data_IF_815907759896
#
_entry.id   IF_815907759896
#
_cell.length_a   1.000
_cell.length_b   1.000
_cell.length_c   1.000
_cell.angle_alpha   90.00
_cell.angle_beta   90.00
_cell.angle_gamma   90.00
#
_symmetry.space_group_name_H-M   'P 1'
#
loop_
_entity.id
_entity.type
_entity.pdbx_description
1 polymer ?
#
# COMPACT_ATOMS: atom_id res chain seq x y z
N UNK A 1 -21.40 -0.83 -18.40
CA UNK A 1 -19.71 -0.15 -18.31
C UNK A 1 -19.67 0.15 -16.95
N UNK A 2 -18.30 -1.01 -16.60
CA UNK A 2 -17.74 -0.67 -15.38
C UNK A 2 -17.32 0.31 -14.83
N UNK A 3 -17.77 1.55 -13.71
CA UNK A 3 -17.30 2.45 -12.98
C UNK A 3 -16.66 3.01 -11.84
N UNK A 4 -15.68 3.33 -12.03
CA UNK A 4 -15.22 3.43 -10.73
C UNK A 4 -15.79 4.26 -9.40
N UNK A 5 -16.29 3.36 -8.46
CA UNK A 5 -16.68 3.52 -7.04
C UNK A 5 -15.11 3.75 -5.81
N UNK A 6 -15.92 4.96 -4.88
CA UNK A 6 -15.46 4.74 -4.28
C UNK A 6 -14.88 3.74 -3.34
N UNK A 7 -15.29 2.80 -3.74
CA UNK A 7 -15.17 1.34 -3.02
C UNK A 7 -13.54 0.78 -3.79
N UNK A 8 -14.10 0.71 -4.77
CA UNK A 8 -12.62 -0.14 -5.76
C UNK A 8 -11.54 1.24 -6.09
N UNK A 9 -11.70 2.86 -5.84
CA UNK A 9 -10.69 2.89 -5.78
C UNK A 9 -9.91 2.86 -4.24
N UNK A 10 -10.53 3.06 -3.06
CA UNK A 10 -10.10 2.34 -1.65
C UNK A 10 -9.28 1.08 -1.71
N UNK A 11 -9.51 -0.26 -2.60
CA UNK A 11 -9.25 -1.59 -2.90
C UNK A 11 -7.96 -1.33 -3.06
N UNK A 12 -8.01 -0.35 -4.80
CA UNK A 12 -6.99 -0.42 -5.47
C UNK A 12 -5.71 0.43 -5.10
N UNK A 13 -5.83 1.39 -4.09
CA UNK A 13 -4.89 2.25 -3.51
C UNK A 13 -4.21 1.42 -2.32
N UNK A 14 -5.08 0.62 -1.51
CA UNK A 14 -4.33 -0.40 -0.52
C UNK A 14 -3.33 -1.49 -1.41
N UNK A 15 -4.15 -1.84 -2.11
CA UNK A 15 -2.96 -2.83 -2.84
C UNK A 15 -1.67 -2.29 -3.76
N UNK A 16 -2.04 -0.89 -4.54
CA UNK A 16 -0.81 0.06 -5.06
C UNK A 16 0.01 0.01 -3.87
N UNK A 17 -0.36 0.19 -2.19
CA UNK A 17 0.41 1.06 -1.51
C UNK A 17 0.79 -0.53 -0.85
N UNK A 18 0.51 -1.41 -0.72
CA UNK A 18 0.80 -2.75 -0.59
C UNK A 18 2.08 -3.11 -1.52
N UNK A 19 2.16 -3.22 -2.89
CA UNK A 19 3.05 -3.54 -3.69
C UNK A 19 3.86 -2.57 -3.59
N UNK A 20 4.10 -1.08 -3.16
CA UNK A 20 4.70 -0.05 -3.12
C UNK A 20 5.99 -0.54 -1.83
N UNK A 21 5.00 -0.97 -0.64
CA UNK A 21 5.89 -1.13 0.60
C UNK A 21 6.45 -2.63 0.29
N UNK A 22 5.96 -3.91 -0.25
CA UNK A 22 6.78 -5.03 -0.33
C UNK A 22 8.26 -4.86 -1.77
N UNK A 23 7.92 -3.70 -2.47
CA UNK A 23 9.18 -3.69 -3.54
C UNK A 23 10.05 -2.63 -2.87
N UNK A 24 9.71 -1.56 -2.23
CA UNK A 24 10.39 -0.37 -1.66
C UNK A 24 10.72 -1.01 -0.51
N UNK A 25 11.53 -1.72 -0.22
CA UNK A 25 12.06 -2.06 1.05
C UNK A 25 13.12 -1.06 1.73
N UNK A 26 13.52 -1.13 2.95
CA UNK A 26 14.54 -0.06 3.54
C UNK A 26 15.70 0.16 2.26
N UNK A 27 16.09 1.25 1.62
CA UNK A 27 17.33 1.41 1.15
C UNK A 27 18.19 2.27 1.91
N UNK A 28 18.84 1.52 2.59
CA UNK A 28 20.23 1.52 3.12
C UNK A 28 21.41 1.39 2.25
N UNK A 29 22.55 2.13 2.64
CA UNK A 29 23.92 2.51 1.37
C UNK A 29 24.29 1.65 1.44
N UNK A 30 24.45 0.86 0.12
CA UNK A 30 24.99 -0.43 -0.73
C UNK A 30 25.92 -1.09 -0.28
N UNK A 31 26.90 -0.61 1.01
CA UNK A 31 28.02 -0.88 1.34
C UNK A 31 27.65 -1.93 2.41
N UNK A 32 26.20 -2.31 2.65
CA UNK A 32 25.84 -2.67 4.14
C UNK A 32 24.90 -4.32 3.52
N UNK A 33 24.96 -4.55 2.07
CA UNK A 33 24.04 -5.81 1.93
C UNK A 33 24.77 -6.96 2.36
N UNK A 34 26.05 -7.06 2.23
CA UNK A 34 26.88 -8.34 2.58
C UNK A 34 26.62 -9.30 3.64
N UNK A 35 25.76 -8.86 4.49
CA UNK A 35 25.67 -9.84 5.77
C UNK A 35 24.51 -11.00 6.08
N UNK A 36 23.49 -10.88 4.72
CA UNK A 36 22.87 -11.92 5.31
C UNK A 36 22.00 -12.62 3.79
N UNK A 37 21.89 -13.70 3.33
CA UNK A 37 21.16 -14.61 2.10
C UNK A 37 19.72 -14.47 2.00
N UNK A 38 19.31 -15.00 1.82
CA UNK A 38 17.24 -14.28 1.88
C UNK A 38 16.65 -16.13 1.31
N UNK A 39 16.09 -16.61 1.69
CA UNK A 39 15.53 -17.93 1.95
C UNK A 39 14.28 -17.66 2.15
N UNK A 40 13.50 -18.33 1.89
CA UNK A 40 11.95 -18.61 2.42
C UNK A 40 12.07 -19.71 3.27
N UNK A 41 11.31 -19.89 4.46
CA UNK A 41 11.93 -20.93 5.20
C UNK A 41 10.69 -22.01 4.98
N UNK A 42 10.36 -23.22 4.95
CA UNK A 42 9.42 -23.94 4.90
C UNK A 42 9.55 -24.38 6.49
N UNK A 43 7.26 -25.19 6.48
CA UNK A 43 7.59 -25.93 7.91
C UNK A 43 8.75 -27.23 8.36
N UNK A 44 8.60 -27.86 7.34
CA UNK A 44 9.44 -28.62 7.25
C UNK A 44 10.92 -28.65 7.47
N UNK A 45 11.36 -26.72 7.42
CA UNK A 45 12.87 -26.88 7.82
C UNK A 45 13.03 -26.31 9.07
N UNK A 46 11.62 -25.64 9.72
CA UNK A 46 11.35 -25.32 11.06
C UNK A 46 11.79 -26.41 12.16
N UNK A 47 10.76 -27.74 11.57
CA UNK A 47 10.89 -28.56 12.82
C UNK A 47 12.60 -29.17 12.36
N UNK A 48 13.12 -29.29 11.50
CA UNK A 48 14.29 -30.14 11.12
C UNK A 48 15.04 -28.74 11.94
N UNK A 49 15.33 -27.42 12.05
CA UNK A 49 15.80 -26.74 12.79
C UNK A 49 15.70 -26.76 14.19
N UNK A 50 14.95 -27.15 15.55
CA UNK A 50 14.31 -26.67 16.41
C UNK A 50 15.14 -28.32 16.51
N UNK A 51 15.02 -29.72 16.09
CA UNK A 51 15.65 -30.84 16.28
C UNK A 51 17.32 -30.66 16.55
N UNK A 52 17.80 -29.79 15.40
CA UNK A 52 19.47 -29.62 15.69
C UNK A 52 19.81 -28.39 16.84
N UNK A 53 18.83 -27.65 17.24
CA UNK A 53 19.17 -26.50 18.30
C UNK A 53 19.57 -25.38 17.40
N UNK A 54 19.84 -25.13 16.11
CA UNK A 54 20.59 -23.88 15.57
C UNK A 54 19.86 -22.92 15.05
N UNK A 55 18.91 -22.37 15.95
CA UNK A 55 17.49 -21.64 15.17
C UNK A 55 18.67 -19.86 15.27
N UNK A 56 18.90 -19.58 14.22
CA UNK A 56 19.37 -18.32 14.13
C UNK A 56 18.98 -17.77 12.45
N UNK A 57 17.89 -16.87 12.73
CA UNK A 57 17.36 -16.44 11.84
C UNK A 57 16.11 -16.62 10.49
N UNK A 58 15.05 -16.52 11.11
CA UNK A 58 14.20 -16.70 9.85
C UNK A 58 14.21 -16.49 8.51
N UNK A 59 14.26 -16.87 7.65
CA UNK A 59 14.60 -16.50 5.94
C UNK A 59 13.15 -15.54 5.60
N UNK A 60 13.81 -14.41 5.21
CA UNK A 60 12.77 -13.58 4.66
C UNK A 60 12.52 -13.52 3.36
N UNK A 61 11.69 -14.57 3.19
CA UNK A 61 10.49 -14.51 1.79
C UNK A 61 10.83 -13.01 1.28
N UNK A 62 11.35 -12.77 -0.13
CA UNK A 62 10.91 -11.46 -1.25
C UNK A 62 9.71 -11.66 -1.57
N UNK A 63 8.77 -11.07 -1.21
CA UNK A 63 7.75 -11.10 -1.99
C UNK A 63 8.23 -10.70 -3.74
N UNK A 64 7.74 -11.38 -3.97
CA UNK A 64 8.23 -11.46 -5.88
C UNK A 64 6.66 -10.72 -6.69
N UNK A 65 6.29 -9.24 -6.39
CA UNK A 65 4.69 -8.88 -7.00
C UNK A 65 4.87 -9.16 -8.53
N UNK A 66 3.73 -9.17 -9.19
CA UNK A 66 3.21 -9.69 -10.79
C UNK A 66 3.49 -8.31 -11.46
N UNK A 67 4.30 -8.30 -12.89
CA UNK A 67 4.03 -7.09 -13.57
C UNK A 67 2.68 -6.14 -13.63
N UNK A 68 2.00 -7.16 -13.54
CA UNK A 68 0.63 -5.81 -14.01
C UNK A 68 0.42 -5.89 -12.25
N UNK A 69 1.08 -6.44 -11.18
CA UNK A 69 0.56 -5.21 -10.00
C UNK A 69 1.46 -4.07 -9.73
N UNK A 70 2.37 -4.51 -10.71
CA UNK A 70 3.76 -2.86 -10.36
C UNK A 70 2.91 -2.13 -11.66
N UNK A 71 2.55 -2.08 -12.42
CA UNK A 71 2.16 -1.04 -13.44
C UNK A 71 0.69 -0.61 -12.91
N UNK A 72 -0.44 -1.41 -12.34
CA UNK A 72 -0.78 -0.91 -11.15
C UNK A 72 -0.77 0.29 -10.73
N UNK A 73 0.64 -0.57 -9.46
CA UNK A 73 0.97 0.30 -8.40
C UNK A 73 1.09 2.22 -9.24
N UNK A 74 2.16 1.96 -10.26
CA UNK A 74 2.71 2.67 -10.61
C UNK A 74 1.42 3.92 -11.55
N UNK A 75 0.37 3.44 -12.00
CA UNK A 75 -0.47 4.36 -12.28
C UNK A 75 -1.16 4.77 -11.36
N UNK A 76 -1.43 4.17 -9.62
CA UNK A 76 -2.50 4.69 -9.30
C UNK A 76 -1.22 5.90 -8.56
N UNK A 77 0.04 5.49 -8.26
CA UNK A 77 0.74 6.44 -7.26
C UNK A 77 1.62 7.24 -7.85
N UNK A 78 2.31 7.28 -9.21
CA UNK A 78 3.41 7.85 -9.95
C UNK A 78 2.50 8.51 -11.22
N UNK A 79 1.75 7.95 -11.92
CA UNK A 79 0.57 8.63 -13.02
C UNK A 79 1.58 8.72 -13.90
N UNK A 80 1.59 6.79 -14.89
CA UNK A 80 2.14 6.58 -15.71
C UNK A 80 1.40 6.38 -17.26
N UNK A 81 1.68 7.17 -18.81
CA UNK A 81 1.15 6.70 -19.27
C UNK A 81 0.17 7.70 -20.01
N UNK A 82 0.96 8.90 -19.36
CA UNK A 82 0.33 10.43 -19.70
C UNK A 82 -1.25 10.51 -18.35
N UNK A 83 -1.51 9.83 -17.89
CA UNK A 83 -2.35 9.65 -16.97
C UNK A 83 -1.61 10.34 -15.16
N UNK A 84 -2.20 11.39 -14.66
CA UNK A 84 -1.76 12.00 -13.34
C UNK A 84 -1.80 10.88 -12.12
N UNK A 85 -0.86 10.98 -11.07
CA UNK A 85 -1.36 9.92 -9.79
C UNK A 85 -2.63 10.12 -9.64
N UNK A 86 -3.13 9.42 -9.28
CA UNK A 86 -4.76 10.07 -8.42
C UNK A 86 -4.23 10.66 -7.28
N UNK A 87 -3.19 10.79 -6.66
CA UNK A 87 -3.05 11.87 -5.64
C UNK A 87 -3.24 13.46 -6.37
N UNK A 88 -3.00 13.58 -7.42
CA UNK A 88 -3.21 14.46 -7.85
C UNK A 88 -4.64 15.29 -7.83
N UNK A 89 -5.45 14.40 -8.27
CA UNK A 89 -6.92 14.79 -8.12
C UNK A 89 -7.31 15.88 -7.07
N UNK A 90 -6.50 15.50 -6.06
CA UNK A 90 -6.85 15.85 -4.64
C UNK A 90 -5.51 17.08 -4.04
N UNK A 91 -4.71 17.35 -5.21
CA UNK A 91 -4.23 18.74 -5.07
C UNK A 91 -4.69 20.13 -4.41
N UNK A 92 -5.59 20.07 -4.85
CA UNK A 92 -6.74 21.42 -4.04
C UNK A 92 -6.57 21.00 -2.62
N UNK A 93 -6.68 20.01 -2.01
CA UNK A 93 -7.53 19.31 -1.22
C UNK A 93 -6.65 18.34 -0.27
N UNK A 94 -5.27 19.29 0.10
CA UNK A 94 -4.08 18.06 1.04
C UNK A 94 -4.58 17.70 2.14
N UNK A 95 -5.18 17.83 3.01
CA UNK A 95 -6.28 17.50 3.80
C UNK A 95 -6.82 15.86 3.33
N UNK A 96 -7.21 16.15 2.40
CA UNK A 96 -8.12 14.74 1.95
C UNK A 96 -7.41 13.58 1.69
N UNK A 97 -6.37 14.63 0.92
CA UNK A 97 -5.01 13.05 0.51
C UNK A 97 -4.14 12.53 1.93
N UNK A 98 -4.05 13.41 2.90
CA UNK A 98 -2.94 13.17 3.61
C UNK A 98 -3.74 11.85 4.82
N UNK A 99 -5.62 12.18 4.63
CA UNK A 99 -6.11 11.46 5.40
C UNK A 99 -6.14 9.96 4.71
N UNK A 100 -6.46 9.90 3.12
CA UNK A 100 -6.46 8.92 2.48
C UNK A 100 -5.34 8.16 2.55
N UNK A 101 -3.84 8.78 2.34
CA UNK A 101 -3.04 7.74 2.73
C UNK A 101 -2.64 7.65 3.88
N UNK A 102 -2.53 8.50 4.87
CA UNK A 102 -2.67 7.66 6.01
C UNK A 102 -3.20 6.71 6.45
N UNK A 103 -4.65 6.42 6.11
CA UNK A 103 -5.60 5.39 5.72
C UNK A 103 -4.91 4.27 5.36
N UNK A 104 -4.19 4.05 4.04
CA UNK A 104 -3.66 2.63 2.97
C UNK A 104 -2.53 2.79 3.98
N UNK A 105 -1.51 3.41 4.60
CA UNK A 105 -0.65 2.78 5.45
C UNK A 105 -0.90 2.13 6.26
N UNK A 106 -1.84 2.29 7.36
CA UNK A 106 -2.45 1.97 8.43
C UNK A 106 -3.27 0.69 8.00
N UNK A 107 -4.26 0.45 7.18
CA UNK A 107 -4.21 -0.74 6.89
C UNK A 107 -3.52 -1.92 6.14
N UNK A 108 -2.69 -1.63 5.46
CA UNK A 108 -1.18 -2.74 4.99
C UNK A 108 -0.10 -2.99 6.49
N UNK A 109 -0.69 -1.86 7.91
CA UNK A 109 0.44 -2.14 8.63
C UNK A 109 -0.77 -2.90 9.83
N UNK A 110 -1.68 -3.63 9.40
CA UNK A 110 -2.72 -4.35 10.08
C UNK A 110 -3.28 -3.44 11.01
N UNK A 111 -3.44 -1.95 11.23
CA UNK A 111 -3.72 -1.13 12.40
C UNK A 111 -4.84 -0.72 12.37
N UNK A 112 -5.35 -0.92 13.70
CA UNK A 112 -6.70 -0.15 13.76
C UNK A 112 -6.92 1.21 13.64
N UNK A 113 -7.91 1.68 12.58
CA UNK A 113 -7.70 3.37 12.03
C UNK A 113 -8.47 4.19 13.01
N UNK A 114 -9.59 3.23 14.25
CA UNK A 114 -10.50 4.03 15.37
C UNK A 114 -8.72 4.61 16.36
N UNK A 115 -8.30 3.54 16.58
CA UNK A 115 -7.03 3.53 17.84
C UNK A 115 -5.55 4.47 17.48
N UNK A 116 -5.48 4.32 15.97
CA UNK A 116 -4.70 5.38 15.47
C UNK A 116 -5.20 6.82 15.29
N UNK A 117 -6.49 7.09 15.23
CA UNK A 117 -7.21 9.08 15.39
C UNK A 117 -7.28 8.59 16.83
N UNK A 118 -7.27 7.89 17.64
CA UNK A 118 -7.67 8.65 19.20
C UNK A 118 -5.76 8.99 19.55
N UNK A 119 -4.84 7.93 19.10
CA UNK A 119 -3.65 7.73 19.43
C UNK A 119 -3.10 9.66 18.83
N UNK A 120 -3.81 10.24 18.16
CA UNK A 120 -3.30 11.63 17.04
C UNK A 120 -4.32 12.45 17.08
N UNK A 121 -4.67 12.55 18.66
CA UNK A 121 -6.43 13.31 19.04
C UNK A 121 -6.85 13.43 17.97
N UNK A 122 -7.65 13.12 16.81
CA UNK A 122 -7.94 12.74 15.70
C UNK A 122 -9.57 12.22 15.78
N UNK A 123 -10.59 12.97 15.76
CA UNK A 123 -11.72 12.42 15.71
C UNK A 123 -11.95 11.49 14.36
N UNK A 124 -12.85 10.37 14.62
CA UNK A 124 -12.76 8.77 13.87
C UNK A 124 -13.90 9.24 12.58
N UNK A 125 -14.69 9.68 13.44
CA UNK A 125 -15.96 10.03 12.38
C UNK A 125 -15.35 11.12 11.02
N UNK A 126 -14.93 12.51 11.84
CA UNK A 126 -13.88 13.30 10.39
C UNK A 126 -13.04 12.46 9.85
N UNK A 127 -12.16 11.70 10.26
CA UNK A 127 -11.08 11.27 9.41
C UNK A 127 -12.05 9.91 8.43
N UNK A 128 -12.84 9.43 8.98
CA UNK A 128 -13.78 8.36 7.59
C UNK A 128 -14.69 9.46 6.90
N UNK A 129 -15.14 10.61 6.92
CA UNK A 129 -15.84 11.13 5.79
C UNK A 129 -14.48 11.68 5.16
N UNK A 130 -13.98 12.02 5.87
CA UNK A 130 -12.44 12.61 5.07
C UNK A 130 -11.78 11.47 3.82
N UNK A 131 -11.64 10.42 4.59
CA UNK A 131 -11.22 9.46 3.73
C UNK A 131 -11.94 9.19 2.61
N UNK A 132 -13.57 8.99 2.85
CA UNK A 132 -14.53 8.77 1.99
C UNK A 132 -14.96 9.50 0.67
N UNK A 133 -14.85 11.06 1.39
CA UNK A 133 -14.68 12.10 0.40
C UNK A 133 -13.58 12.05 -0.83
N UNK A 134 -12.36 11.74 -0.17
CA UNK A 134 -11.06 11.91 -1.05
C UNK A 134 -11.37 10.37 -1.97
N UNK A 135 -11.96 9.61 -1.72
CA UNK A 135 -11.84 8.27 -2.73
C UNK A 135 -13.60 8.76 -3.59
N UNK A 136 -14.32 9.21 -2.69
CA UNK A 136 -15.61 9.45 -4.25
C UNK A 136 -15.18 10.78 -5.09
N UNK A 137 -13.86 11.36 -5.01
CA UNK A 137 -13.24 12.31 -5.90
C UNK A 137 -12.20 12.03 -6.59
N UNK A 138 -11.42 11.04 -6.24
CA UNK A 138 -10.98 10.28 -7.26
C UNK A 138 -11.55 9.68 -8.02
N UNK A 139 -12.90 8.93 -7.35
CA UNK A 139 -13.70 8.25 -8.69
C UNK A 139 -13.97 8.71 -9.93
N UNK A 140 -14.43 10.13 -8.96
CA UNK A 140 -15.35 11.40 -10.30
C UNK A 140 -14.47 12.15 -11.17
N UNK A 141 -13.20 11.71 -10.80
CA UNK A 141 -12.18 12.30 -11.61
C UNK A 141 -11.68 11.06 -12.43
N UNK A 142 -11.61 9.77 -12.15
CA UNK A 142 -11.55 8.90 -13.06
C UNK A 142 -12.17 8.45 -14.33
N UNK A 143 -13.93 8.55 -13.52
CA UNK A 143 -14.62 8.43 -14.63
C UNK A 143 -14.83 9.61 -15.50
N UNK A 144 -14.36 10.89 -15.06
CA UNK A 144 -14.78 11.88 -16.21
C UNK A 144 -13.51 12.01 -16.84
N UNK A 145 -12.15 11.52 -17.10
CA UNK A 145 -11.02 11.29 -17.76
C UNK A 145 -11.03 9.86 -18.64
N UNK A 146 -12.39 8.81 -18.48
CA UNK A 146 -12.37 8.13 -19.11
C UNK A 146 -11.53 6.87 -19.10
N UNK A 147 -10.88 6.66 -17.30
CA UNK A 147 -10.05 5.59 -16.95
C UNK A 147 -10.86 4.31 -16.87
N UNK A 148 -10.76 3.35 -17.83
CA UNK A 148 -11.29 2.05 -17.27
C UNK A 148 -11.17 1.35 -16.00
N UNK A 149 -12.17 0.64 -15.63
CA UNK A 149 -11.77 -0.36 -14.47
C UNK A 149 -11.16 -1.56 -14.76
N UNK A 150 -10.20 -1.75 -13.82
CA UNK A 150 -9.04 -3.40 -14.06
C UNK A 150 -9.76 -3.97 -12.73
#
# INVERSE_FOLDING_TARGET
>A
MTTWTSRAVKEEMIRAFEVLFETTGPVGPDWFKNSWPEYRVSFEDEVGQHAQGTQKKATRVRVQRTAREISSMEKVLLGIGGQPSWGSYLRDQPGLLRTLVAWCFWEIKGRHTEAECQRRGWAYSTFRRRRDNAAARIAEKLNETGVEVW
#
